data_IF_699760082517
#
_entry.id   IF_699760082517
#
_cell.length_a   1.000
_cell.length_b   1.000
_cell.length_c   1.000
_cell.angle_alpha   90.00
_cell.angle_beta   90.00
_cell.angle_gamma   90.00
#
_symmetry.space_group_name_H-M   'P 1'
#
loop_
_entity.id
_entity.type
_entity.pdbx_description
1 polymer ?
#
# COMPACT_ATOMS: atom_id res chain seq x y z
N UNK A 1 -63.81 -8.86 8.69
CA UNK A 1 -63.61 -9.19 7.47
C UNK A 1 -62.69 -8.71 6.99
N UNK A 2 -61.49 -8.90 6.93
CA UNK A 2 -60.12 -7.58 6.43
C UNK A 2 -59.83 -8.85 5.37
N UNK A 3 -59.25 -7.69 4.13
CA UNK A 3 -58.79 -7.84 3.24
C UNK A 3 -58.00 -8.46 3.25
N UNK A 4 -57.53 -9.34 3.02
CA UNK A 4 -56.11 -9.34 2.65
C UNK A 4 -55.08 -9.07 1.04
N UNK A 5 -54.47 -8.04 2.13
CA UNK A 5 -53.62 -7.22 0.63
C UNK A 5 -52.36 -8.21 0.48
N UNK A 6 -52.22 -8.90 -0.58
CA UNK A 6 -51.17 -9.53 -1.21
C UNK A 6 -50.28 -8.52 -1.65
N UNK A 7 -48.82 -8.84 -0.83
CA UNK A 7 -47.97 -8.12 -1.44
C UNK A 7 -47.05 -8.93 -2.29
N UNK A 8 -47.31 -8.70 -3.45
CA UNK A 8 -47.00 -9.03 -5.01
C UNK A 8 -45.21 -8.57 -4.24
N UNK A 9 -44.50 -9.96 -4.54
CA UNK A 9 -42.90 -9.93 -4.24
C UNK A 9 -43.06 -9.23 -5.74
N UNK A 10 -42.13 -7.96 -5.80
CA UNK A 10 -41.70 -7.19 -6.60
C UNK A 10 -40.10 -8.28 -7.05
N UNK A 11 -39.67 -8.10 -8.59
CA UNK A 11 -38.44 -8.49 -8.99
C UNK A 11 -37.14 -8.98 -7.96
N UNK A 12 -36.80 -9.62 -7.28
CA UNK A 12 -35.90 -10.12 -6.50
C UNK A 12 -34.85 -8.63 -6.51
N UNK A 13 -34.57 -7.96 -5.43
CA UNK A 13 -33.89 -7.03 -5.33
C UNK A 13 -32.30 -8.58 -4.96
N UNK A 14 -31.83 -8.70 -5.70
CA UNK A 14 -30.59 -9.33 -6.00
C UNK A 14 -29.63 -8.74 -4.67
N UNK A 15 -29.00 -9.07 -3.50
CA UNK A 15 -28.35 -8.10 -2.69
C UNK A 15 -26.97 -7.98 -3.55
N UNK A 16 -27.21 -6.44 -4.21
CA UNK A 16 -26.20 -5.68 -4.76
C UNK A 16 -24.87 -5.47 -3.37
N UNK A 17 -23.74 -5.66 -4.02
CA UNK A 17 -22.42 -5.90 -3.34
C UNK A 17 -22.23 -4.53 -3.92
N UNK A 18 -22.04 -3.25 -3.29
CA UNK A 18 -21.57 -1.95 -3.86
C UNK A 18 -20.24 -2.26 -4.52
N UNK A 19 -19.10 -3.59 -4.37
CA UNK A 19 -18.00 -3.73 -4.97
C UNK A 19 -17.74 -4.90 -5.84
N UNK A 20 -17.26 -4.56 -7.08
CA UNK A 20 -17.11 -5.04 -8.33
C UNK A 20 -15.40 -5.98 -7.87
N UNK A 21 -15.44 -7.12 -8.74
CA UNK A 21 -13.90 -7.61 -8.52
C UNK A 21 -12.52 -6.31 -8.84
N UNK A 22 -13.24 -5.88 -9.97
CA UNK A 22 -12.37 -4.60 -10.59
C UNK A 22 -12.09 -3.24 -9.42
N UNK A 23 -12.89 -3.28 -8.44
CA UNK A 23 -13.19 -2.76 -7.53
C UNK A 23 -12.16 -3.09 -6.91
N UNK A 24 -12.14 -4.25 -5.86
CA UNK A 24 -10.79 -5.01 -5.31
C UNK A 24 -9.53 -5.25 -5.56
N UNK A 25 -9.67 -5.09 -6.99
CA UNK A 25 -8.36 -5.23 -7.22
C UNK A 25 -7.29 -3.87 -7.90
N UNK A 26 -7.69 -2.72 -7.97
CA UNK A 26 -7.74 -1.59 -7.37
C UNK A 26 -7.26 -0.84 -6.45
N UNK A 27 -8.24 -1.48 -5.58
CA UNK A 27 -8.23 -0.97 -3.97
C UNK A 27 -6.99 -1.60 -3.39
N UNK A 28 -7.08 -3.31 -3.32
CA UNK A 28 -5.87 -4.02 -2.78
C UNK A 28 -4.99 -4.25 -3.16
N UNK A 29 -4.38 -4.42 -4.67
CA UNK A 29 -3.32 -5.08 -5.06
C UNK A 29 -1.86 -3.97 -5.34
N UNK A 30 -2.77 -2.56 -5.27
CA UNK A 30 -1.54 -1.27 -5.13
C UNK A 30 -0.77 -1.58 -3.86
N UNK A 31 -1.87 -1.68 -2.84
CA UNK A 31 -1.28 -2.01 -1.52
C UNK A 31 -0.43 -2.66 -1.09
N UNK A 32 -0.97 -4.06 -1.52
CA UNK A 32 0.07 -5.36 -1.47
C UNK A 32 0.92 -5.27 -2.06
N UNK A 33 1.44 -4.67 -3.29
CA UNK A 33 2.27 -4.23 -3.94
C UNK A 33 3.63 -3.27 -3.28
N UNK A 34 3.16 -2.91 -2.63
CA UNK A 34 3.91 -1.75 -2.16
C UNK A 34 4.49 -2.87 -1.27
N UNK A 35 3.99 -3.05 0.04
CA UNK A 35 4.28 -3.83 1.28
C UNK A 35 5.38 -4.87 0.42
N UNK A 36 5.31 -5.91 -0.33
CA UNK A 36 6.04 -6.71 -1.03
C UNK A 36 7.29 -6.01 -1.11
N UNK A 37 7.06 -4.86 -2.16
CA UNK A 37 8.71 -4.33 -2.78
C UNK A 37 8.94 -3.75 -1.16
N UNK A 38 8.78 -2.83 -0.15
CA UNK A 38 9.32 -2.54 0.13
C UNK A 38 10.35 -3.99 1.01
N UNK A 39 9.34 -5.11 1.49
CA UNK A 39 10.11 -6.07 1.80
C UNK A 39 11.23 -7.12 1.02
N UNK A 40 10.76 -7.08 -0.18
CA UNK A 40 11.60 -7.31 -0.97
C UNK A 40 13.08 -6.38 -1.03
N UNK A 41 13.30 -5.02 -1.21
CA UNK A 41 14.00 -4.69 -1.04
C UNK A 41 15.00 -4.34 0.18
N UNK A 42 14.40 -4.36 1.24
CA UNK A 42 14.95 -4.09 2.48
C UNK A 42 15.03 -5.22 3.39
N UNK A 43 14.92 -7.04 2.52
CA UNK A 43 15.06 -8.09 3.18
C UNK A 43 14.01 -8.03 4.47
N UNK A 44 13.29 -7.66 4.52
CA UNK A 44 12.73 -7.43 6.12
C UNK A 44 11.46 -6.95 5.47
N UNK A 45 10.34 -7.16 6.80
CA UNK A 45 8.94 -6.82 7.12
C UNK A 45 9.04 -5.51 7.77
N UNK A 46 8.26 -4.63 7.13
CA UNK A 46 8.95 -3.15 7.86
C UNK A 46 6.65 -2.69 8.44
N UNK A 47 6.38 -2.70 8.74
CA UNK A 47 4.93 -1.81 9.66
C UNK A 47 4.80 -0.80 9.01
N UNK A 48 3.43 -1.03 8.75
CA UNK A 48 2.84 0.60 8.16
C UNK A 48 3.68 2.04 8.71
N UNK A 49 3.51 2.18 9.76
CA UNK A 49 3.95 3.30 10.42
C UNK A 49 5.90 3.56 10.37
N UNK A 50 6.51 2.53 10.13
CA UNK A 50 7.67 2.43 10.18
C UNK A 50 8.17 3.14 8.49
N UNK A 51 7.56 2.63 7.50
CA UNK A 51 7.10 2.89 6.27
C UNK A 51 6.72 4.07 5.57
N UNK A 52 5.59 4.81 6.49
CA UNK A 52 5.22 5.98 6.43
C UNK A 52 6.35 7.05 7.18
N UNK A 53 7.32 6.77 8.10
CA UNK A 53 8.31 7.75 8.41
C UNK A 53 9.31 7.46 7.63
N UNK A 54 9.60 6.78 7.02
CA UNK A 54 10.82 6.94 5.61
C UNK A 54 10.41 7.65 4.70
N UNK A 55 8.52 7.12 4.11
CA UNK A 55 8.31 8.23 3.49
C UNK A 55 8.20 9.60 3.38
N UNK A 56 8.31 10.08 5.28
CA UNK A 56 7.94 11.03 5.94
C UNK A 56 9.44 11.58 5.91
N UNK A 57 10.82 10.89 5.62
CA UNK A 57 11.67 11.97 5.74
C UNK A 57 12.27 11.53 4.36
N UNK A 58 11.58 10.96 3.33
CA UNK A 58 11.69 11.33 1.96
C UNK A 58 11.54 12.74 1.36
N UNK A 59 9.88 12.92 1.80
CA UNK A 59 9.30 14.02 2.17
C UNK A 59 9.71 15.36 2.37
N UNK A 60 10.78 15.29 3.09
CA UNK A 60 11.22 15.94 4.12
C UNK A 60 12.17 16.43 3.52
N UNK A 61 13.17 16.06 3.28
CA UNK A 61 14.64 16.10 2.07
C UNK A 61 13.91 16.79 1.20
N UNK A 62 13.26 16.33 0.64
CA UNK A 62 12.68 17.12 -0.79
C UNK A 62 12.03 18.18 -0.97
N UNK A 63 11.40 18.48 0.29
CA UNK A 63 10.96 19.87 0.73
C UNK A 63 12.02 20.85 1.15
N UNK A 64 12.92 20.65 2.14
CA UNK A 64 13.97 21.27 2.69
C UNK A 64 14.91 21.64 2.30
N UNK A 65 15.57 20.41 1.58
CA UNK A 65 16.87 20.27 0.52
C UNK A 65 17.87 20.29 1.66
N UNK A 66 17.37 19.73 2.81
CA UNK A 66 18.64 19.48 4.28
C UNK A 66 18.49 18.27 4.72
N UNK A 67 19.45 17.79 5.77
CA UNK A 67 19.05 17.01 6.87
C UNK A 67 18.16 17.66 7.54
N UNK A 68 17.78 16.57 7.68
CA UNK A 68 16.46 16.94 8.50
C UNK A 68 15.97 16.86 10.30
N UNK A 69 15.87 17.76 11.08
CA UNK A 69 15.82 17.89 12.07
C UNK A 69 14.86 17.01 12.80
N UNK A 70 15.08 16.67 13.94
CA UNK A 70 13.98 15.87 14.92
C UNK A 70 12.60 16.47 14.99
N UNK A 71 12.61 17.84 15.07
CA UNK A 71 11.23 18.12 15.24
C UNK A 71 10.98 18.58 13.86
N UNK A 72 11.46 19.02 12.59
CA UNK A 72 10.30 18.80 11.54
C UNK A 72 9.92 17.35 10.99
N UNK A 73 11.19 16.24 10.68
CA UNK A 73 10.40 14.93 10.87
C UNK A 73 9.23 14.14 11.67
N UNK A 74 9.44 14.60 12.85
CA UNK A 74 8.04 14.62 13.39
C UNK A 74 7.01 14.48 13.50
N UNK A 75 6.78 16.72 13.23
CA UNK A 75 6.31 17.52 12.04
C UNK A 75 5.36 16.38 11.37
N UNK A 76 6.22 16.54 10.26
CA UNK A 76 5.60 15.59 8.79
C UNK A 76 5.42 14.16 8.64
N UNK A 77 6.07 13.63 9.81
CA UNK A 77 5.89 11.92 9.65
C UNK A 77 4.10 12.03 10.82
N UNK A 78 3.98 12.86 11.72
CA UNK A 78 2.69 12.82 12.16
C UNK A 78 1.09 13.14 11.44
N UNK A 79 1.66 14.38 10.33
CA UNK A 79 0.90 14.30 9.09
C UNK A 79 0.89 13.06 8.13
N UNK A 80 1.53 12.11 7.74
CA UNK A 80 1.75 11.36 6.71
C UNK A 80 1.42 10.11 7.08
N UNK A 81 1.55 9.81 8.78
CA UNK A 81 1.03 8.62 9.79
C UNK A 81 -0.40 8.94 10.08
N UNK A 82 -0.82 9.79 9.68
CA UNK A 82 -2.07 10.24 10.81
C UNK A 82 -2.51 9.78 11.66
N UNK A 83 -1.44 9.81 12.89
CA UNK A 83 -0.67 9.94 14.24
C UNK A 83 -0.69 11.16 15.38
N UNK A 84 -1.61 11.34 15.63
CA UNK A 84 -1.60 12.36 16.37
C UNK A 84 -0.59 12.56 17.72
N UNK A 85 0.19 10.99 18.23
CA UNK A 85 0.76 10.85 19.14
C UNK A 85 2.44 11.01 19.15
N UNK A 86 2.62 12.03 19.55
CA UNK A 86 4.17 12.39 19.51
C UNK A 86 5.37 11.46 19.87
N UNK A 87 5.50 10.53 21.22
CA UNK A 87 5.84 9.25 21.90
C UNK A 87 5.39 7.99 20.13
N UNK A 88 4.62 7.63 19.84
CA UNK A 88 4.21 6.99 18.80
C UNK A 88 4.87 7.15 17.96
N UNK A 89 5.07 8.92 17.30
CA UNK A 89 5.73 8.45 15.81
C UNK A 89 7.52 8.72 16.34
N UNK A 90 8.07 9.35 17.36
CA UNK A 90 9.26 8.92 17.67
C UNK A 90 9.88 7.59 18.06
N UNK A 91 8.79 6.79 18.48
CA UNK A 91 9.21 5.19 19.03
C UNK A 91 9.32 5.14 17.30
N UNK A 92 8.76 4.90 16.28
CA UNK A 92 8.67 5.12 14.78
C UNK A 92 9.84 5.13 14.06
N UNK A 93 10.34 6.64 14.47
CA UNK A 93 11.49 6.84 14.04
C UNK A 93 12.44 6.24 14.34
N UNK A 94 12.80 5.82 15.75
CA UNK A 94 14.10 5.13 16.42
C UNK A 94 13.95 3.75 15.92
N UNK A 95 12.90 3.13 15.51
CA UNK A 95 12.76 2.18 15.53
C UNK A 95 13.16 1.66 13.49
N UNK A 96 12.94 2.85 13.03
CA UNK A 96 13.57 2.77 11.48
C UNK A 96 15.22 3.27 11.41
N UNK A 97 15.41 4.18 12.52
CA UNK A 97 17.07 3.92 12.53
C UNK A 97 17.76 2.59 12.87
N UNK A 98 17.13 1.99 13.96
CA UNK A 98 17.86 0.86 14.57
C UNK A 98 17.25 -0.07 13.17
N UNK A 99 16.22 -0.12 12.42
CA UNK A 99 16.83 -1.09 10.94
C UNK A 99 17.48 -0.68 10.16
N UNK A 100 18.36 0.30 10.25
CA UNK A 100 19.26 0.76 9.25
C UNK A 100 18.58 1.64 7.69
N UNK A 101 17.10 2.03 8.22
CA UNK A 101 16.39 2.46 6.75
C UNK A 101 17.08 4.08 6.51
N UNK A 102 17.23 4.42 7.35
CA UNK A 102 18.16 5.80 7.85
C UNK A 102 18.92 6.42 8.23
N UNK A 103 19.83 7.19 8.49
CA UNK A 103 21.03 7.35 9.59
C UNK A 103 20.37 9.08 10.57
N UNK A 104 21.00 9.07 11.94
CA UNK A 104 20.86 9.91 12.43
C UNK A 104 22.19 10.02 13.13
N UNK A 105 22.34 12.14 13.01
CA UNK A 105 23.73 12.63 13.52
C UNK A 105 23.37 13.41 14.25
N UNK A 106 23.86 13.48 15.69
CA UNK A 106 23.95 14.50 16.81
C UNK A 106 25.24 15.17 16.81
N UNK A 107 24.51 16.64 16.93
CA UNK A 107 25.00 17.77 16.49
C UNK A 107 24.64 18.73 18.13
N UNK A 108 25.49 18.71 19.16
CA UNK A 108 25.25 19.19 20.42
C UNK A 108 23.68 18.26 20.83
N UNK A 109 22.89 19.78 21.16
CA UNK A 109 21.58 18.71 21.29
C UNK A 109 20.44 18.45 20.41
N UNK A 110 20.82 18.86 19.14
CA UNK A 110 20.41 18.66 17.65
C UNK A 110 20.29 17.38 17.33
N UNK A 111 19.17 16.92 16.64
CA UNK A 111 19.26 15.59 16.36
C UNK A 111 18.92 15.51 14.56
N UNK A 112 19.92 15.40 13.74
CA UNK A 112 19.43 15.11 12.26
C UNK A 112 19.24 13.89 11.53
N UNK A 113 18.37 13.87 10.81
CA UNK A 113 18.04 12.42 9.80
C UNK A 113 18.38 12.80 8.74
N UNK A 114 18.93 11.75 8.56
CA UNK A 114 19.54 11.52 6.20
C UNK A 114 19.20 10.04 5.89
N UNK A 115 19.47 10.07 4.80
CA UNK A 115 19.64 8.76 3.65
C UNK A 115 21.72 8.76 3.71
N UNK A 116 21.91 7.84 4.52
CA UNK A 116 23.56 7.81 3.78
C UNK A 116 23.37 7.11 2.58
N UNK A 117 24.13 7.26 1.54
CA UNK A 117 24.34 6.99 0.31
C UNK A 117 23.51 5.23 0.00
N UNK A 118 24.08 4.51 0.66
CA UNK A 118 23.59 2.98 0.78
C UNK A 118 21.91 2.88 0.75
N UNK A 119 21.66 3.82 1.61
CA UNK A 119 20.11 3.84 2.21
C UNK A 119 19.01 4.58 0.73
N UNK A 120 20.36 5.81 0.38
CA UNK A 120 19.61 6.42 -0.72
C UNK A 120 19.58 5.51 -1.71
N UNK A 121 20.28 4.76 -1.94
CA UNK A 121 20.06 3.43 -2.63
C UNK A 121 19.20 2.33 -2.78
N UNK A 122 18.69 2.17 -2.14
CA UNK A 122 17.76 1.48 -1.34
C UNK A 122 16.49 2.10 -1.47
N UNK A 123 16.19 3.28 -1.20
CA UNK A 123 15.18 4.11 -1.58
C UNK A 123 14.81 4.25 -2.56
N UNK A 124 15.68 4.48 -3.38
CA UNK A 124 15.75 4.84 -5.09
C UNK A 124 15.39 3.56 -5.70
N UNK A 125 15.43 2.39 -5.31
CA UNK A 125 15.35 1.09 -5.94
C UNK A 125 13.52 0.70 -5.43
N UNK A 126 13.10 1.36 -4.09
CA UNK A 126 12.32 1.07 -3.52
C UNK A 126 11.36 2.05 -4.17
N UNK A 127 11.20 3.18 -4.80
CA UNK A 127 10.76 4.45 -5.74
C UNK A 127 10.30 3.64 -7.09
N UNK A 128 11.51 3.47 -7.11
CA UNK A 128 11.12 2.73 -8.65
C UNK A 128 10.85 1.61 -9.39
N UNK A 129 10.58 0.66 -8.19
CA UNK A 129 9.42 -0.15 -8.34
C UNK A 129 7.62 0.28 -8.15
N UNK A 130 8.11 1.09 -6.84
CA UNK A 130 6.67 1.17 -6.93
C UNK A 130 6.05 2.14 -8.13
N UNK A 131 7.05 2.59 -9.08
CA UNK A 131 6.29 3.67 -10.77
C UNK A 131 5.45 2.14 -11.00
N UNK A 132 6.21 1.13 -11.05
CA UNK A 132 5.39 0.04 -12.06
C UNK A 132 4.15 -0.68 -11.61
N UNK A 133 3.82 0.00 -10.19
CA UNK A 133 2.74 -0.72 -9.99
C UNK A 133 1.32 -0.25 -10.97
N UNK A 134 1.12 1.07 -11.23
CA UNK A 134 -0.04 1.41 -11.56
C UNK A 134 -0.07 0.70 -13.46
N UNK A 135 1.07 0.15 -13.63
CA UNK A 135 1.21 -0.87 -15.07
C UNK A 135 0.65 -1.79 -14.61
N UNK A 136 1.16 -2.65 -13.83
CA UNK A 136 0.94 -4.18 -13.28
C UNK A 136 -0.91 -3.84 -13.52
N UNK A 137 -1.39 -2.82 -12.24
CA UNK A 137 -2.58 -3.09 -12.23
C UNK A 137 -3.93 -2.88 -13.14
N UNK A 138 -3.33 -1.94 -14.21
CA UNK A 138 -3.81 -1.64 -15.44
C UNK A 138 -3.93 -3.18 -16.50
N UNK A 139 -2.90 -4.16 -16.42
CA UNK A 139 -2.96 -5.42 -17.29
C UNK A 139 -3.53 -6.40 -16.53
N UNK A 140 -3.70 -6.13 -15.05
CA UNK A 140 -4.68 -6.90 -14.19
C UNK A 140 -6.53 -6.71 -14.60
N UNK A 141 -6.26 -5.50 -14.34
CA UNK A 141 -8.04 -4.86 -14.72
C UNK A 141 -8.20 -5.64 -16.87
N UNK A 142 -7.18 -5.63 -17.55
CA UNK A 142 -7.64 -5.78 -18.70
C UNK A 142 -7.90 -7.01 -19.08
N UNK A 143 -7.11 -7.80 -18.17
CA UNK A 143 -7.51 -9.22 -17.67
C UNK A 143 -7.68 -9.92 -16.93
N UNK A 144 -8.99 -9.51 -16.15
CA UNK A 144 -9.56 -9.93 -14.92
C UNK A 144 -9.89 -11.02 -14.65
N UNK A 145 -9.15 -12.23 -15.39
CA UNK A 145 -9.29 -13.51 -14.98
C UNK A 145 -8.47 -14.58 -14.90
N UNK A 146 -6.95 -13.73 -15.11
CA UNK A 146 -5.61 -13.99 -15.52
C UNK A 146 -4.88 -13.70 -13.64
N UNK A 147 -4.82 -14.90 -13.11
CA UNK A 147 -3.79 -14.47 -11.79
C UNK A 147 -2.68 -14.00 -12.32
N UNK A 148 -1.92 -14.31 -13.34
CA UNK A 148 -0.76 -13.49 -13.81
C UNK A 148 -0.24 -12.58 -14.94
N UNK A 149 -1.63 -11.80 -14.82
CA UNK A 149 -1.60 -10.50 -15.70
C UNK A 149 -0.51 -9.32 -15.05
N UNK A 150 0.60 -8.83 -15.58
CA UNK A 150 1.62 -7.82 -15.45
C UNK A 150 2.38 -8.67 -14.63
N UNK A 151 2.56 -10.06 -14.28
CA UNK A 151 3.81 -10.42 -13.42
C UNK A 151 5.22 -10.33 -14.01
N UNK A 152 5.25 -10.03 -15.06
CA UNK A 152 6.40 -9.84 -16.09
C UNK A 152 6.85 -8.59 -15.77
N UNK A 153 6.02 -7.43 -15.76
CA UNK A 153 6.25 -6.15 -14.99
C UNK A 153 6.80 -5.50 -13.46
N UNK A 154 7.07 -6.36 -13.20
CA UNK A 154 7.38 -6.55 -11.64
C UNK A 154 8.03 -7.52 -11.15
N UNK A 155 9.38 -7.70 -9.81
CA UNK A 155 10.24 -8.98 -9.71
C UNK A 155 8.99 -9.78 -8.76
N UNK A 156 9.03 -11.32 -9.17
CA UNK A 156 8.20 -11.83 -8.66
C UNK A 156 7.96 -11.63 -7.22
N UNK A 157 8.53 -11.80 -6.26
CA UNK A 157 8.58 -11.99 -4.99
C UNK A 157 7.74 -9.77 -4.44
N UNK A 158 7.70 -9.40 -5.38
CA UNK A 158 6.83 -7.91 -5.52
C UNK A 158 5.52 -7.87 -5.70
N UNK A 159 4.86 -9.38 -6.57
CA UNK A 159 3.47 -9.01 -7.38
C UNK A 159 2.65 -9.78 -6.65
N UNK A 160 1.26 -9.46 -6.80
CA UNK A 160 0.59 -9.68 -6.29
C UNK A 160 -1.29 -9.40 -6.82
N UNK A 161 -1.82 -10.45 -6.79
CA UNK A 161 -2.91 -10.31 -7.58
C UNK A 161 -4.49 -11.09 -6.87
N UNK A 162 -5.50 -10.11 -6.29
CA UNK A 162 -6.29 -10.50 -5.07
C UNK A 162 -7.51 -10.94 -5.66
N UNK A 163 -6.88 -11.67 -7.42
CA UNK A 163 -8.06 -12.22 -8.31
C UNK A 163 -7.97 -13.75 -7.72
N UNK A 164 -6.98 -14.83 -7.55
CA UNK A 164 -7.18 -16.06 -7.07
C UNK A 164 -7.98 -16.22 -6.06
N UNK A 165 -8.58 -15.06 -4.64
CA UNK A 165 -9.16 -15.20 -3.55
C UNK A 165 -11.08 -15.54 -4.21
N UNK A 166 -11.35 -14.91 -5.94
CA UNK A 166 -12.59 -14.67 -5.86
C UNK A 166 -12.89 -16.08 -6.82
N UNK A 167 -13.64 -16.33 -6.71
CA UNK A 167 -14.17 -17.89 -7.07
C UNK A 167 -14.73 -17.45 -8.57
N UNK A 168 -14.16 -18.34 -9.58
CA UNK A 168 -14.39 -18.53 -10.78
C UNK A 168 -16.01 -18.51 -11.06
N UNK A 169 -16.67 -17.78 -11.46
CA UNK A 169 -17.54 -17.53 -11.90
C UNK A 169 -18.30 -18.76 -12.90
N UNK A 170 -18.32 -20.10 -12.47
CA UNK A 170 -19.06 -21.10 -13.95
C UNK A 170 -20.55 -20.04 -13.86
N UNK A 171 -20.39 -19.81 -15.40
CA UNK A 171 -21.77 -19.19 -15.91
C UNK A 171 -22.71 -20.90 -15.72
N UNK A 172 -23.75 -20.64 -15.14
CA UNK A 172 -24.83 -21.46 -15.49
C UNK A 172 -25.39 -21.50 -16.60
N UNK A 173 -24.21 -22.67 -17.19
CA UNK A 173 -24.82 -23.18 -18.49
C UNK A 173 -25.92 -24.52 -18.32
N UNK A 174 -27.61 -24.24 -17.86
CA UNK A 174 -27.70 -24.98 -17.59
C UNK A 174 -28.97 -24.15 -18.64
N UNK A 175 -29.44 -24.16 -19.95
CA UNK A 175 -30.50 -25.05 -20.82
C UNK A 175 -31.62 -25.56 -19.99
N UNK A 176 -32.29 -25.09 -20.08
CA UNK A 176 -33.97 -25.77 -20.48
C UNK A 176 -34.46 -25.71 -21.31
N UNK A 177 -34.30 -27.27 -21.63
CA UNK A 177 -35.35 -27.59 -22.96
C UNK A 177 -37.02 -27.19 -23.07
#
# INVERSE_FOLDING_TARGET
MARRDEYSDGPGRLPTTLMTRRDGMRTINSKAMEELICQHVYGQYLTVRVRGVVDALIHAQAKYQCHVTAEKLNEVARELIECKSRPTVRRAIKRAVDLGLFSEEKEGRQIYYYFAPAQSALVHRVLALKVLIPSVVVAQLSDELNPTAGSDLIPEGCYYNVIEWYPENKKNNGETE
#
